data_IF_414126190628
#
_entry.id   IF_414126190628
#
_cell.length_a   1.000
_cell.length_b   1.000
_cell.length_c   1.000
_cell.angle_alpha   90.00
_cell.angle_beta   90.00
_cell.angle_gamma   90.00
#
_symmetry.space_group_name_H-M   'P 1'
#
loop_
_entity.id
_entity.type
_entity.pdbx_description
1 polymer ?
2 non-polymer ?
3 water ?
#
# COMPACT_ATOMS: atom_id res chain seq x y z
N UNK A 4 -21.81 -17.97 3.31
CA UNK A 4 -20.75 -17.83 2.27
C UNK A 4 -20.37 -16.36 2.08
N UNK A 5 -19.09 -16.12 1.78
CA UNK A 5 -18.59 -14.76 1.51
C UNK A 5 -18.87 -14.42 0.06
N UNK A 6 -19.44 -13.24 -0.18
CA UNK A 6 -19.70 -12.76 -1.53
C UNK A 6 -18.39 -12.41 -2.23
N UNK A 7 -18.22 -12.92 -3.45
CA UNK A 7 -17.07 -12.60 -4.28
C UNK A 7 -17.14 -11.16 -4.77
N UNK A 8 -16.03 -10.68 -5.32
CA UNK A 8 -15.87 -9.27 -5.66
C UNK A 8 -16.89 -8.76 -6.70
N UNK A 9 -17.26 -9.60 -7.67
CA UNK A 9 -18.20 -9.19 -8.70
C UNK A 9 -19.56 -9.88 -8.58
N UNK A 10 -20.00 -10.12 -7.36
CA UNK A 10 -21.36 -10.62 -7.15
C UNK A 10 -22.04 -9.88 -6.01
N UNK A 11 -23.37 -9.89 -6.04
CA UNK A 11 -24.16 -9.27 -4.99
C UNK A 11 -24.42 -7.80 -5.22
N UNK A 12 -25.07 -7.18 -4.24
CA UNK A 12 -25.35 -5.76 -4.26
C UNK A 12 -24.05 -4.97 -4.13
N UNK A 13 -24.06 -3.69 -4.54
CA UNK A 13 -22.82 -2.93 -4.49
C UNK A 13 -22.28 -2.79 -3.08
N UNK A 14 -20.96 -2.74 -2.95
CA UNK A 14 -20.30 -2.44 -1.69
C UNK A 14 -19.16 -1.49 -2.03
N UNK A 15 -19.31 -0.21 -1.65
CA UNK A 15 -18.26 0.76 -1.86
C UNK A 15 -17.18 0.54 -0.81
N UNK A 16 -15.97 0.25 -1.28
CA UNK A 16 -14.88 -0.16 -0.40
C UNK A 16 -13.94 0.99 -0.05
N UNK A 17 -13.03 0.71 0.88
CA UNK A 17 -11.99 1.65 1.29
C UNK A 17 -11.02 1.93 0.13
N UNK A 18 -10.33 3.09 0.16
CA UNK A 18 -10.29 4.11 1.21
C UNK A 18 -11.50 5.02 1.23
N UNK A 19 -11.83 5.56 2.40
CA UNK A 19 -12.92 6.52 2.55
C UNK A 19 -12.40 7.95 2.81
N UNK A 20 -11.10 8.15 2.60
CA UNK A 20 -10.49 9.48 2.66
C UNK A 20 -9.38 9.52 1.64
N UNK A 21 -9.21 10.67 0.98
CA UNK A 21 -8.20 10.82 -0.06
C UNK A 21 -7.66 12.25 -0.04
N UNK A 22 -6.34 12.38 -0.12
CA UNK A 22 -5.67 13.66 -0.10
C UNK A 22 -5.05 13.98 -1.46
N UNK A 23 -5.04 15.27 -1.80
CA UNK A 23 -4.41 15.74 -3.02
C UNK A 23 -3.97 17.20 -2.84
N UNK A 24 -2.92 17.62 -3.55
CA UNK A 24 -2.50 19.03 -3.51
C UNK A 24 -3.46 19.89 -4.32
N UNK A 25 -3.66 21.16 -3.89
CA UNK A 25 -4.47 22.06 -4.70
C UNK A 25 -3.82 22.34 -6.06
N UNK A 26 -4.64 22.57 -7.08
CA UNK A 26 -4.17 22.91 -8.42
C UNK A 26 -3.28 21.83 -9.06
N UNK A 27 -3.54 20.57 -8.72
CA UNK A 27 -2.93 19.43 -9.38
C UNK A 27 -4.02 18.47 -9.84
N UNK A 28 -3.75 17.65 -10.86
CA UNK A 28 -4.76 16.70 -11.30
C UNK A 28 -5.17 15.73 -10.20
N UNK A 29 -6.47 15.43 -10.18
CA UNK A 29 -7.08 14.56 -9.20
C UNK A 29 -7.73 13.41 -9.96
N UNK A 30 -7.45 12.17 -9.56
CA UNK A 30 -8.12 10.99 -10.11
C UNK A 30 -8.41 9.99 -9.00
N UNK A 31 -9.66 9.56 -8.91
CA UNK A 31 -10.02 8.52 -7.95
C UNK A 31 -11.10 7.61 -8.52
N UNK A 32 -10.75 6.36 -8.72
CA UNK A 32 -11.73 5.34 -9.05
C UNK A 32 -12.35 4.87 -7.74
N UNK A 33 -13.68 4.83 -7.71
CA UNK A 33 -14.40 4.41 -6.51
C UNK A 33 -14.39 2.88 -6.44
N UNK A 34 -13.59 2.30 -5.53
CA UNK A 34 -13.49 0.84 -5.53
C UNK A 34 -14.79 0.24 -5.05
N UNK A 35 -15.41 -0.58 -5.89
CA UNK A 35 -16.77 -1.05 -5.65
C UNK A 35 -16.96 -2.52 -5.99
N UNK A 36 -17.25 -3.33 -4.97
CA UNK A 36 -17.59 -4.72 -5.19
C UNK A 36 -19.06 -4.82 -5.63
N UNK A 37 -19.41 -5.92 -6.29
CA UNK A 37 -20.80 -6.18 -6.66
C UNK A 37 -20.94 -6.56 -8.11
N UNK A 38 -22.09 -7.15 -8.45
CA UNK A 38 -22.30 -7.58 -9.83
C UNK A 38 -22.35 -6.37 -10.75
N UNK A 39 -21.88 -6.56 -11.98
CA UNK A 39 -21.98 -5.55 -13.04
C UNK A 39 -23.16 -5.89 -13.95
N UNK A 40 -23.68 -4.89 -14.70
CA UNK A 40 -23.22 -3.49 -14.80
C UNK A 40 -23.51 -2.64 -13.55
N UNK A 42 -23.59 1.48 -11.83
CA UNK A 42 -23.73 2.92 -12.07
C UNK A 42 -23.36 3.66 -10.79
N UNK A 43 -22.61 4.75 -10.94
CA UNK A 43 -22.20 5.56 -9.80
C UNK A 43 -22.78 6.97 -9.88
N UNK A 44 -23.00 7.58 -8.72
CA UNK A 44 -23.37 8.99 -8.64
C UNK A 44 -22.85 9.59 -7.33
N UNK A 45 -22.92 10.91 -7.22
CA UNK A 45 -22.43 11.60 -6.03
C UNK A 45 -23.25 12.83 -5.69
N UNK A 46 -23.30 13.14 -4.39
CA UNK A 46 -23.88 14.37 -3.90
C UNK A 46 -22.79 15.18 -3.23
N UNK A 47 -22.81 16.50 -3.45
CA UNK A 47 -21.83 17.43 -2.89
C UNK A 47 -20.42 17.19 -3.40
N UNK A 48 -20.30 16.72 -4.64
CA UNK A 48 -18.98 16.62 -5.27
C UNK A 48 -18.52 18.04 -5.52
N UNK A 49 -17.32 18.41 -5.01
CA UNK A 49 -16.94 19.81 -5.08
C UNK A 49 -16.65 20.32 -6.49
N UNK A 50 -16.84 21.62 -6.69
CA UNK A 50 -16.49 22.28 -7.93
C UNK A 50 -15.02 22.02 -8.25
N UNK A 51 -14.74 21.66 -9.51
CA UNK A 51 -13.41 21.26 -9.93
C UNK A 51 -13.36 19.80 -10.29
N UNK A 52 -14.26 19.01 -9.70
CA UNK A 52 -14.30 17.57 -9.93
C UNK A 52 -15.59 17.17 -10.62
N UNK A 53 -15.51 16.05 -11.35
CA UNK A 53 -16.67 15.45 -11.98
C UNK A 53 -16.57 13.93 -11.86
N UNK A 54 -17.73 13.28 -11.76
CA UNK A 54 -17.82 11.84 -11.68
C UNK A 54 -18.43 11.30 -12.96
N UNK A 55 -17.71 10.36 -13.58
CA UNK A 55 -18.23 9.61 -14.72
C UNK A 55 -19.09 8.47 -14.17
N UNK A 56 -20.40 8.55 -14.39
CA UNK A 56 -21.35 7.58 -13.85
C UNK A 56 -21.16 6.17 -14.39
N UNK A 57 -20.58 6.05 -15.58
CA UNK A 57 -20.36 4.75 -16.22
C UNK A 57 -19.06 4.06 -15.78
N UNK A 58 -18.04 4.84 -15.44
CA UNK A 58 -16.73 4.26 -15.14
C UNK A 58 -16.36 4.29 -13.65
N UNK A 59 -17.08 5.08 -12.86
CA UNK A 59 -16.80 5.21 -11.43
C UNK A 59 -15.59 6.06 -11.10
N UNK A 60 -15.11 6.85 -12.06
CA UNK A 60 -13.92 7.67 -11.85
C UNK A 60 -14.27 9.13 -11.58
N UNK A 61 -13.78 9.64 -10.46
CA UNK A 61 -13.83 11.07 -10.13
C UNK A 61 -12.55 11.70 -10.65
N UNK A 62 -12.67 12.76 -11.43
CA UNK A 62 -11.49 13.43 -11.97
C UNK A 62 -11.67 14.94 -12.06
N UNK A 63 -10.56 15.64 -12.11
CA UNK A 63 -10.55 17.09 -12.26
C UNK A 63 -9.39 17.74 -11.52
N UNK A 64 -9.61 18.98 -11.10
CA UNK A 64 -8.63 19.74 -10.33
C UNK A 64 -9.36 20.57 -9.28
N UNK A 66 -8.90 23.63 -6.56
CA UNK A 66 -8.01 24.77 -6.33
C UNK A 66 -8.06 25.34 -4.91
N UNK A 67 -9.09 24.99 -4.15
CA UNK A 67 -9.27 25.50 -2.79
C UNK A 67 -8.97 24.44 -1.74
N UNK A 68 -8.14 24.80 -0.77
CA UNK A 68 -7.79 23.89 0.32
C UNK A 68 -8.97 23.67 1.26
N UNK A 69 -9.03 22.48 1.85
CA UNK A 69 -10.06 22.16 2.83
C UNK A 69 -10.47 20.70 2.78
N UNK A 70 -11.39 20.34 3.68
CA UNK A 70 -11.98 19.00 3.71
C UNK A 70 -13.37 19.08 3.11
N UNK A 71 -13.66 18.19 2.17
CA UNK A 71 -14.94 18.15 1.47
C UNK A 71 -15.54 16.76 1.64
N UNK A 72 -16.74 16.70 2.21
CA UNK A 72 -17.42 15.42 2.43
C UNK A 72 -18.42 15.19 1.30
N UNK A 73 -18.19 14.11 0.55
CA UNK A 73 -19.00 13.74 -0.60
C UNK A 73 -19.77 12.48 -0.27
N UNK A 74 -21.02 12.39 -0.70
CA UNK A 74 -21.80 11.16 -0.53
C UNK A 74 -21.83 10.41 -1.85
N UNK A 75 -21.20 9.23 -1.86
CA UNK A 75 -21.13 8.40 -3.05
C UNK A 75 -22.22 7.36 -3.04
N UNK A 76 -22.71 7.03 -4.24
CA UNK A 76 -23.73 6.01 -4.40
C UNK A 76 -23.35 5.11 -5.57
N UNK A 77 -23.43 3.79 -5.35
CA UNK A 77 -23.24 2.81 -6.40
C UNK A 77 -24.51 1.99 -6.48
N UNK A 78 -24.97 1.73 -7.70
CA UNK A 78 -26.22 1.00 -7.94
C UNK A 78 -26.03 -0.09 -8.99
N UNK A 79 -26.57 -1.28 -8.72
CA UNK A 79 -26.67 -2.32 -9.74
C UNK A 79 -28.07 -2.96 -9.65
N UNK A 80 -28.29 -4.03 -10.41
CA UNK A 80 -29.59 -4.70 -10.45
C UNK A 80 -30.07 -5.23 -9.09
N UNK A 81 -29.14 -5.48 -8.17
CA UNK A 81 -29.46 -6.10 -6.88
C UNK A 81 -29.56 -5.11 -5.71
N UNK A 82 -29.15 -3.87 -5.88
CA UNK A 82 -29.28 -2.87 -4.80
C UNK A 82 -28.36 -1.68 -4.91
N UNK A 83 -28.17 -1.00 -3.77
CA UNK A 83 -27.38 0.22 -3.70
C UNK A 83 -26.43 0.23 -2.49
N UNK A 84 -25.32 0.95 -2.64
CA UNK A 84 -24.39 1.21 -1.55
C UNK A 84 -24.19 2.71 -1.50
N UNK A 85 -24.32 3.29 -0.31
CA UNK A 85 -24.09 4.71 -0.10
C UNK A 85 -22.99 4.86 0.94
N UNK A 86 -21.97 5.65 0.62
CA UNK A 86 -20.81 5.79 1.49
C UNK A 86 -20.27 7.21 1.40
N UNK A 87 -19.80 7.74 2.53
CA UNK A 87 -19.15 9.04 2.56
C UNK A 87 -17.71 8.91 2.06
N UNK A 88 -17.25 9.94 1.37
CA UNK A 88 -15.83 10.08 1.02
C UNK A 88 -15.38 11.47 1.43
N UNK A 89 -14.29 11.55 2.18
CA UNK A 89 -13.71 12.84 2.53
C UNK A 89 -12.55 13.12 1.59
N UNK A 90 -12.61 14.27 0.92
CA UNK A 90 -11.51 14.71 0.06
C UNK A 90 -10.81 15.86 0.76
N UNK A 91 -9.51 15.68 1.04
CA UNK A 91 -8.72 16.71 1.68
C UNK A 91 -7.78 17.31 0.65
N UNK A 92 -7.99 18.59 0.37
CA UNK A 92 -7.09 19.34 -0.51
C UNK A 92 -6.18 20.16 0.38
N UNK A 93 -4.87 19.90 0.25
CA UNK A 93 -3.88 20.52 1.12
C UNK A 93 -2.51 19.95 0.81
N UNK A 94 -1.66 19.81 1.83
CA UNK A 94 -0.31 19.33 1.59
C UNK A 94 -0.11 17.89 2.07
N UNK A 95 -1.21 17.14 2.16
CA UNK A 95 -1.19 15.78 2.70
C UNK A 95 -1.60 14.75 1.65
N UNK A 96 -0.64 13.93 1.21
CA UNK A 96 -0.95 12.79 0.33
C UNK A 96 -0.95 11.49 1.13
N UNK A 97 -1.46 10.41 0.55
CA UNK A 97 -1.54 9.10 1.22
C UNK A 97 -2.07 9.18 2.63
N UNK A 98 -3.29 9.67 2.76
CA UNK A 98 -3.98 9.74 4.04
C UNK A 98 -4.33 8.33 4.54
N UNK A 99 -4.31 7.36 3.62
CA UNK A 99 -4.27 5.93 3.94
C UNK A 99 -3.06 5.32 3.23
N UNK A 100 -2.62 4.12 3.68
CA UNK A 100 -1.44 3.55 3.02
C UNK A 100 -1.67 3.28 1.53
N UNK A 101 -0.61 3.42 0.72
CA UNK A 101 -0.76 3.14 -0.71
C UNK A 101 -0.94 1.66 -1.00
N UNK A 103 -1.13 -1.21 -4.34
CA UNK A 103 -0.81 -1.36 -5.75
C UNK A 103 0.13 -2.49 -6.05
N UNK A 104 0.98 -2.26 -7.04
CA UNK A 104 1.84 -3.29 -7.61
C UNK A 104 3.17 -2.67 -8.05
N UNK A 105 4.25 -3.41 -7.83
CA UNK A 105 5.58 -3.02 -8.29
C UNK A 105 6.07 -4.06 -9.29
N UNK A 106 6.69 -3.58 -10.36
CA UNK A 106 7.04 -4.40 -11.51
C UNK A 106 8.31 -5.24 -11.42
N UNK A 107 9.13 -5.01 -10.40
CA UNK A 107 10.49 -5.54 -10.44
C UNK A 107 10.55 -7.08 -10.41
N UNK A 108 9.88 -7.67 -9.42
CA UNK A 108 9.97 -9.11 -9.24
C UNK A 108 9.46 -9.88 -10.46
N UNK A 109 8.39 -9.39 -11.07
CA UNK A 109 7.79 -10.08 -12.20
C UNK A 109 8.58 -9.91 -13.49
N UNK A 110 9.02 -8.69 -13.77
CA UNK A 110 9.55 -8.38 -15.09
C UNK A 110 11.03 -7.97 -15.15
N UNK A 111 11.59 -7.55 -14.02
CA UNK A 111 13.01 -7.21 -13.96
C UNK A 111 13.42 -6.24 -15.04
N UNK A 112 14.45 -6.63 -15.81
CA UNK A 112 14.97 -5.80 -16.91
C UNK A 112 14.16 -5.94 -18.20
N UNK A 113 13.01 -6.61 -18.14
CA UNK A 113 12.24 -6.92 -19.33
C UNK A 113 10.82 -6.38 -19.28
N UNK A 114 10.64 -5.27 -18.58
CA UNK A 114 9.35 -4.59 -18.57
C UNK A 114 9.18 -3.84 -19.88
N UNK A 115 7.95 -3.79 -20.38
CA UNK A 115 7.62 -3.04 -21.59
C UNK A 115 6.27 -2.38 -21.42
N UNK A 116 5.95 -1.47 -22.33
CA UNK A 116 4.64 -0.82 -22.35
C UNK A 116 3.53 -1.86 -22.34
N UNK A 117 3.64 -2.83 -23.26
CA UNK A 117 2.63 -3.87 -23.40
C UNK A 117 2.37 -4.59 -22.09
N UNK A 118 3.45 -4.92 -21.37
CA UNK A 118 3.32 -5.67 -20.13
C UNK A 118 2.75 -4.85 -18.97
N UNK A 119 3.03 -3.55 -18.92
CA UNK A 119 2.38 -2.68 -17.95
C UNK A 119 0.88 -2.62 -18.22
N UNK A 120 0.50 -2.46 -19.48
CA UNK A 120 -0.91 -2.35 -19.86
C UNK A 120 -1.66 -3.63 -19.56
N UNK A 121 -1.03 -4.78 -19.83
CA UNK A 121 -1.62 -6.08 -19.48
C UNK A 121 -1.84 -6.19 -17.97
N UNK A 122 -0.89 -5.68 -17.21
CA UNK A 122 -1.00 -5.69 -15.76
C UNK A 122 -2.18 -4.84 -15.28
N UNK A 123 -2.29 -3.63 -15.81
CA UNK A 123 -3.45 -2.76 -15.51
C UNK A 123 -4.78 -3.45 -15.87
N UNK A 124 -4.85 -4.05 -17.05
CA UNK A 124 -6.07 -4.74 -17.49
C UNK A 124 -6.44 -5.86 -16.51
N UNK A 125 -5.43 -6.61 -16.06
CA UNK A 125 -5.66 -7.73 -15.15
C UNK A 125 -6.16 -7.25 -13.78
N UNK A 127 -7.97 -4.69 -13.24
CA UNK A 127 -9.38 -4.36 -13.41
C UNK A 127 -10.24 -5.61 -13.30
N UNK A 128 -9.85 -6.67 -14.00
CA UNK A 128 -10.69 -7.87 -14.11
C UNK A 128 -10.51 -8.87 -12.97
N UNK A 129 -9.43 -8.78 -12.20
CA UNK A 129 -9.22 -9.74 -11.11
C UNK A 129 -9.78 -9.29 -9.76
N UNK A 130 -10.28 -8.07 -9.69
CA UNK A 130 -10.86 -7.53 -8.46
C UNK A 130 -9.99 -6.54 -7.71
N UNK A 132 -8.49 -3.67 -8.47
CA UNK A 132 -8.87 -2.26 -8.55
C UNK A 132 -10.09 -1.95 -7.66
N UNK A 133 -11.03 -2.89 -7.60
CA UNK A 133 -12.24 -2.67 -6.78
C UNK A 133 -12.04 -2.86 -5.28
N UNK A 134 -10.86 -3.33 -4.87
CA UNK A 134 -10.50 -3.38 -3.46
C UNK A 134 -9.51 -2.29 -3.06
N UNK A 135 -9.20 -1.38 -3.99
CA UNK A 135 -8.42 -0.18 -3.68
C UNK A 135 -7.00 -0.13 -4.20
N UNK A 136 -6.55 -1.21 -4.83
CA UNK A 136 -5.21 -1.23 -5.43
C UNK A 136 -5.20 -0.26 -6.61
N UNK A 137 -4.37 0.78 -6.52
CA UNK A 137 -4.40 1.86 -7.51
C UNK A 137 -3.05 2.22 -8.14
N UNK A 138 -1.95 1.93 -7.45
CA UNK A 138 -0.61 2.27 -7.95
C UNK A 138 -0.02 1.14 -8.79
N UNK A 139 0.49 1.50 -9.97
CA UNK A 139 1.21 0.59 -10.85
C UNK A 139 2.59 1.21 -11.03
N UNK A 140 3.59 0.56 -10.44
CA UNK A 140 4.91 1.18 -10.28
C UNK A 140 5.96 0.53 -11.18
N UNK A 141 6.46 1.31 -12.13
CA UNK A 141 7.60 0.95 -12.95
C UNK A 141 8.84 1.05 -12.07
N UNK A 142 9.68 0.03 -12.11
CA UNK A 142 10.89 0.01 -11.30
C UNK A 142 12.12 0.34 -12.17
N UNK A 143 13.28 -0.22 -11.85
CA UNK A 143 14.55 0.15 -12.47
C UNK A 143 14.60 -0.27 -13.96
N UNK A 144 15.50 0.35 -14.72
CA UNK A 144 15.76 0.01 -16.13
C UNK A 144 14.69 0.46 -17.14
N UNK A 145 13.80 1.38 -16.76
CA UNK A 145 12.95 2.04 -17.77
C UNK A 145 13.76 3.04 -18.60
N UNK A 146 14.89 3.48 -18.03
CA UNK A 146 15.76 4.47 -18.65
C UNK A 146 17.07 3.84 -19.15
N UNK A 147 17.76 4.55 -20.03
CA UNK A 147 19.03 4.09 -20.57
C UNK A 147 20.17 4.36 -19.58
N UNK A 148 21.33 3.71 -19.80
CA UNK A 148 22.44 3.85 -18.86
C UNK A 148 22.94 5.28 -18.64
N UNK A 149 22.99 6.08 -19.70
CA UNK A 149 23.55 7.42 -19.63
C UNK A 149 22.49 8.49 -19.81
N UNK A 150 22.67 9.61 -19.11
CA UNK A 150 21.87 10.80 -19.34
C UNK A 150 22.11 11.27 -20.77
N UNK A 151 21.08 11.80 -21.42
CA UNK A 151 21.26 12.38 -22.74
C UNK A 151 22.18 13.58 -22.68
N UNK A 152 22.88 13.86 -23.77
CA UNK A 152 23.68 15.08 -23.85
C UNK A 152 22.81 16.33 -23.68
N UNK A 153 21.50 16.18 -23.92
CA UNK A 153 20.54 17.26 -23.69
C UNK A 153 20.19 17.51 -22.22
N UNK A 154 20.70 16.68 -21.31
CA UNK A 154 20.52 16.90 -19.88
C UNK A 154 19.37 16.13 -19.27
N UNK A 155 18.70 15.30 -20.08
CA UNK A 155 17.52 14.56 -19.62
C UNK A 155 17.76 13.06 -19.58
N UNK A 156 17.09 12.39 -18.66
CA UNK A 156 17.01 10.94 -18.66
C UNK A 156 16.48 10.49 -20.02
N UNK A 157 16.98 9.36 -20.50
CA UNK A 157 16.52 8.82 -21.78
C UNK A 157 15.64 7.62 -21.54
N UNK A 158 14.38 7.71 -21.98
CA UNK A 158 13.48 6.56 -21.90
C UNK A 158 14.01 5.48 -22.83
N UNK A 159 14.00 4.23 -22.37
CA UNK A 159 14.31 3.10 -23.24
C UNK A 159 13.13 2.92 -24.18
N UNK A 160 13.29 3.39 -25.42
CA UNK A 160 12.19 3.39 -26.39
C UNK A 160 11.91 2.01 -26.98
N UNK A 161 12.81 1.05 -26.75
CA UNK A 161 12.54 -0.32 -27.13
C UNK A 161 11.44 -0.86 -26.22
N UNK A 162 11.58 -0.57 -24.92
CA UNK A 162 10.60 -0.98 -23.92
C UNK A 162 9.32 -0.15 -23.98
N UNK A 163 9.49 1.16 -24.18
CA UNK A 163 8.37 2.11 -24.16
C UNK A 163 8.37 2.92 -25.45
N UNK A 164 7.92 2.29 -26.56
CA UNK A 164 8.05 2.91 -27.88
C UNK A 164 7.18 4.17 -28.05
N UNK A 165 6.18 4.34 -27.20
CA UNK A 165 5.37 5.55 -27.23
C UNK A 165 5.61 6.41 -26.00
N UNK A 166 6.71 6.15 -25.30
CA UNK A 166 7.08 6.90 -24.11
C UNK A 166 6.33 6.47 -22.87
N UNK A 167 6.68 7.12 -21.76
CA UNK A 167 6.04 6.89 -20.48
C UNK A 167 4.65 7.55 -20.42
N UNK A 168 4.51 8.71 -21.05
CA UNK A 168 3.21 9.40 -21.00
C UNK A 168 2.07 8.56 -21.55
N UNK A 169 2.32 7.77 -22.59
CA UNK A 169 1.29 6.89 -23.15
C UNK A 169 0.78 5.94 -22.06
N UNK A 170 1.70 5.35 -21.32
CA UNK A 170 1.37 4.43 -20.24
C UNK A 170 0.57 5.16 -19.14
N UNK A 171 1.05 6.33 -18.74
CA UNK A 171 0.36 7.13 -17.73
C UNK A 171 -1.09 7.42 -18.14
N UNK A 172 -1.26 7.82 -19.40
CA UNK A 172 -2.59 8.16 -19.92
C UNK A 172 -3.52 6.95 -19.88
N UNK A 173 -3.01 5.79 -20.30
CA UNK A 173 -3.78 4.55 -20.28
C UNK A 173 -4.23 4.22 -18.86
N UNK A 174 -3.30 4.35 -17.91
CA UNK A 174 -3.59 4.08 -16.50
C UNK A 174 -4.61 5.07 -15.95
N UNK A 175 -4.41 6.36 -16.20
CA UNK A 175 -5.30 7.40 -15.65
C UNK A 175 -6.74 7.25 -16.15
N UNK A 176 -6.89 6.88 -17.41
CA UNK A 176 -8.21 6.63 -18.00
C UNK A 176 -8.97 5.55 -17.25
N UNK A 177 -8.23 4.68 -16.56
CA UNK A 177 -8.78 3.56 -15.81
C UNK A 177 -8.68 3.73 -14.29
N UNK A 178 -8.28 4.92 -13.85
CA UNK A 178 -8.24 5.24 -12.43
C UNK A 178 -6.99 4.78 -11.71
N UNK A 179 -5.99 4.33 -12.45
CA UNK A 179 -4.72 3.93 -11.85
C UNK A 179 -3.75 5.10 -11.80
N UNK A 180 -2.80 4.99 -10.88
CA UNK A 180 -1.72 5.94 -10.71
C UNK A 180 -0.41 5.28 -11.15
N UNK A 181 0.47 6.06 -11.77
CA UNK A 181 1.74 5.55 -12.29
C UNK A 181 2.91 5.90 -11.39
N UNK A 182 3.66 4.88 -11.00
CA UNK A 182 4.91 5.09 -10.29
C UNK A 182 6.12 4.90 -11.18
N UNK A 183 7.20 5.60 -10.85
CA UNK A 183 8.45 5.50 -11.58
C UNK A 183 9.57 5.43 -10.56
N UNK A 184 10.78 5.16 -11.05
CA UNK A 184 11.91 4.85 -10.20
C UNK A 184 13.11 5.68 -10.59
N UNK A 185 13.82 6.20 -9.59
CA UNK A 185 15.16 6.72 -9.82
C UNK A 185 15.99 6.51 -8.57
N UNK A 186 17.16 7.15 -8.53
CA UNK A 186 18.13 6.89 -7.48
C UNK A 186 18.88 8.19 -7.20
N UNK A 187 19.22 8.41 -5.91
CA UNK A 187 19.91 9.62 -5.47
C UNK A 187 21.42 9.54 -5.70
N UNK A 188 21.79 9.19 -6.92
CA UNK A 188 23.18 9.07 -7.33
C UNK A 188 23.24 9.21 -8.84
N UNK A 189 24.45 9.11 -9.39
CA UNK A 189 24.66 9.19 -10.83
C UNK A 189 24.11 7.94 -11.51
N UNK A 190 24.13 6.81 -10.80
CA UNK A 190 23.66 5.53 -11.34
C UNK A 190 22.72 4.83 -10.37
N UNK A 191 21.73 4.11 -10.91
CA UNK A 191 20.79 3.36 -10.08
C UNK A 191 21.43 2.07 -9.59
N UNK A 192 20.68 1.33 -8.76
CA UNK A 192 21.15 0.02 -8.30
C UNK A 192 21.53 -0.87 -9.47
N UNK A 193 20.70 -0.89 -10.51
CA UNK A 193 20.95 -1.70 -11.70
C UNK A 193 22.03 -1.17 -12.64
N UNK A 194 22.44 0.08 -12.44
CA UNK A 194 23.52 0.67 -13.21
C UNK A 194 23.05 1.51 -14.40
N UNK A 195 21.81 1.98 -14.37
CA UNK A 195 21.33 2.92 -15.39
C UNK A 195 21.25 4.33 -14.77
N UNK A 196 20.81 5.33 -15.53
CA UNK A 196 21.00 6.72 -15.09
C UNK A 196 20.12 7.09 -13.90
N UNK A 197 20.73 7.69 -12.88
CA UNK A 197 19.99 8.23 -11.73
C UNK A 197 19.86 9.75 -11.80
N UNK A 198 19.36 10.35 -10.73
CA UNK A 198 18.93 11.76 -10.76
C UNK A 198 19.81 12.74 -9.96
N UNK A 199 20.86 12.26 -9.29
CA UNK A 199 21.67 13.16 -8.48
C UNK A 199 22.22 14.34 -9.30
N UNK A 200 21.94 15.56 -8.83
CA UNK A 200 22.38 16.79 -9.49
C UNK A 200 21.43 17.30 -10.57
N UNK A 201 20.43 16.49 -10.92
CA UNK A 201 19.46 16.84 -11.95
C UNK A 201 18.03 16.67 -11.44
N UNK A 202 17.85 16.84 -10.14
CA UNK A 202 16.57 16.54 -9.49
C UNK A 202 15.42 17.34 -10.08
N UNK A 203 15.68 18.63 -10.32
CA UNK A 203 14.65 19.53 -10.81
C UNK A 203 14.22 19.12 -12.22
N UNK A 204 15.19 18.90 -13.09
CA UNK A 204 14.91 18.43 -14.45
C UNK A 204 14.11 17.13 -14.45
N UNK A 205 14.57 16.18 -13.66
CA UNK A 205 13.95 14.86 -13.66
C UNK A 205 12.51 14.91 -13.12
N UNK A 206 12.31 15.65 -12.04
CA UNK A 206 10.96 15.81 -11.47
C UNK A 206 10.01 16.45 -12.48
N UNK A 207 10.48 17.48 -13.19
CA UNK A 207 9.65 18.16 -14.18
C UNK A 207 9.31 17.21 -15.32
N UNK A 208 10.26 16.36 -15.72
CA UNK A 208 9.98 15.37 -16.75
C UNK A 208 8.93 14.37 -16.25
N UNK A 209 9.13 13.85 -15.03
CA UNK A 209 8.17 12.92 -14.46
C UNK A 209 6.77 13.51 -14.45
N UNK A 210 6.65 14.76 -14.02
CA UNK A 210 5.35 15.43 -13.98
C UNK A 210 4.76 15.60 -15.37
N UNK A 211 5.59 15.96 -16.35
CA UNK A 211 5.12 16.11 -17.73
C UNK A 211 4.58 14.79 -18.30
N UNK A 212 5.12 13.67 -17.82
CA UNK A 212 4.66 12.36 -18.27
C UNK A 212 3.43 11.86 -17.53
N UNK A 213 3.05 12.55 -16.45
CA UNK A 213 1.88 12.17 -15.65
C UNK A 213 2.18 11.19 -14.53
N UNK A 214 3.43 11.14 -14.10
CA UNK A 214 3.84 10.29 -12.98
C UNK A 214 3.16 10.74 -11.69
N UNK A 215 2.75 9.76 -10.88
CA UNK A 215 2.02 9.98 -9.64
C UNK A 215 2.80 9.56 -8.38
N UNK A 216 3.91 8.85 -8.58
CA UNK A 216 4.72 8.35 -7.48
C UNK A 216 6.15 8.19 -7.96
N UNK A 217 7.10 8.57 -7.10
CA UNK A 217 8.52 8.32 -7.34
C UNK A 217 9.07 7.48 -6.21
N UNK A 218 9.63 6.32 -6.56
CA UNK A 218 10.47 5.54 -5.66
C UNK A 218 11.90 6.00 -5.87
N UNK A 219 12.55 6.43 -4.79
CA UNK A 219 13.86 7.05 -4.88
C UNK A 219 14.87 6.26 -4.06
N UNK A 220 15.69 5.50 -4.76
CA UNK A 220 16.62 4.54 -4.18
C UNK A 220 17.93 5.23 -3.81
N UNK A 221 18.74 4.55 -3.00
CA UNK A 221 19.94 5.14 -2.45
C UNK A 221 21.23 4.40 -2.82
N UNK A 222 21.19 3.57 -3.87
CA UNK A 222 22.42 2.92 -4.34
C UNK A 222 23.45 3.91 -4.82
N UNK A 223 24.72 3.60 -4.58
CA UNK A 223 25.84 4.40 -5.06
C UNK A 223 25.96 5.80 -4.46
N UNK A 224 25.24 6.04 -3.37
CA UNK A 224 25.31 7.31 -2.66
C UNK A 224 26.09 7.14 -1.36
N UNK A 225 26.64 8.23 -0.82
CA UNK A 225 27.44 8.10 0.40
C UNK A 225 26.61 7.63 1.60
N UNK A 226 27.24 6.81 2.46
CA UNK A 226 26.57 6.27 3.64
C UNK A 226 26.12 7.38 4.58
N UNK A 227 26.87 8.47 4.60
CA UNK A 227 26.67 9.63 5.48
C UNK A 227 25.22 10.07 5.60
N UNK A 228 24.73 10.18 6.84
CA UNK A 228 23.32 10.44 7.08
C UNK A 228 22.89 11.86 6.72
N UNK A 229 23.70 12.86 7.04
CA UNK A 229 23.33 14.23 6.68
C UNK A 229 23.25 14.36 5.15
N UNK A 230 24.20 13.75 4.45
CA UNK A 230 24.17 13.74 2.99
C UNK A 230 22.91 13.06 2.45
N UNK A 231 22.59 11.89 2.98
CA UNK A 231 21.38 11.19 2.55
C UNK A 231 20.16 12.09 2.74
N UNK A 233 19.94 15.26 2.93
CA UNK A 233 19.98 16.40 2.00
C UNK A 233 19.58 16.00 0.59
N UNK A 234 20.06 14.85 0.13
CA UNK A 234 19.72 14.36 -1.21
C UNK A 234 18.23 14.05 -1.32
N UNK A 235 17.66 13.46 -0.27
CA UNK A 235 16.22 13.21 -0.25
C UNK A 235 15.44 14.51 -0.15
N UNK A 236 15.92 15.46 0.65
CA UNK A 236 15.25 16.76 0.75
C UNK A 236 15.24 17.49 -0.59
N UNK A 237 16.36 17.43 -1.32
CA UNK A 237 16.49 18.09 -2.63
C UNK A 237 15.45 17.56 -3.62
N UNK A 239 12.74 15.97 -2.85
CA UNK A 239 11.42 16.34 -2.31
C UNK A 239 10.98 17.72 -2.76
N UNK A 240 11.89 18.68 -2.67
CA UNK A 240 11.62 20.04 -3.13
C UNK A 240 11.32 20.06 -4.62
N UNK A 241 12.09 19.30 -5.38
CA UNK A 241 11.91 19.23 -6.83
C UNK A 241 10.52 18.70 -7.19
N UNK A 242 10.06 17.66 -6.47
CA UNK A 242 8.73 17.10 -6.71
C UNK A 242 7.61 18.10 -6.39
N UNK A 243 7.78 18.83 -5.29
CA UNK A 243 6.76 19.81 -4.85
C UNK A 243 6.73 21.03 -5.75
N UNK A 244 7.82 21.24 -6.51
CA UNK A 244 7.89 22.36 -7.43
C UNK A 244 7.15 22.08 -8.75
N UNK A 245 6.76 20.82 -8.98
CA UNK A 245 6.01 20.45 -10.19
C UNK A 245 4.53 20.75 -10.01
N UNK A 246 3.76 20.52 -11.06
CA UNK A 246 2.31 20.74 -11.03
C UNK A 246 1.49 19.46 -10.79
N UNK A 247 2.10 18.45 -10.18
CA UNK A 247 1.39 17.21 -9.84
C UNK A 247 1.52 16.88 -8.36
N UNK A 248 0.58 16.08 -7.87
CA UNK A 248 0.70 15.47 -6.55
C UNK A 248 1.47 14.17 -6.69
N UNK A 249 2.79 14.22 -6.49
CA UNK A 249 3.64 13.05 -6.64
C UNK A 249 4.02 12.47 -5.28
N UNK A 250 3.57 11.24 -5.03
CA UNK A 250 3.94 10.51 -3.84
C UNK A 250 5.44 10.22 -3.86
N UNK A 251 6.08 10.37 -2.71
CA UNK A 251 7.51 10.26 -2.59
C UNK A 251 7.86 9.09 -1.68
N UNK A 252 8.37 8.01 -2.30
CA UNK A 252 8.73 6.78 -1.62
C UNK A 252 10.25 6.75 -1.42
N UNK A 253 10.66 6.80 -0.16
CA UNK A 253 12.07 6.84 0.22
C UNK A 253 12.58 5.41 0.40
N UNK A 254 13.69 5.09 -0.26
CA UNK A 254 14.26 3.75 -0.21
C UNK A 254 15.76 3.79 0.06
N UNK A 255 16.13 3.82 1.34
CA UNK A 255 17.53 3.72 1.74
C UNK A 255 17.73 2.58 2.76
N UNK A 256 16.79 1.63 2.74
CA UNK A 256 16.88 0.33 3.42
C UNK A 256 16.92 0.40 4.94
N UNK A 257 16.46 1.50 5.50
CA UNK A 257 16.37 1.67 6.94
C UNK A 257 17.68 1.88 7.65
N UNK A 258 18.74 2.21 6.92
CA UNK A 258 20.07 2.24 7.50
C UNK A 258 20.34 3.52 8.32
N UNK A 259 19.65 4.60 7.99
CA UNK A 259 19.84 5.88 8.66
C UNK A 259 18.63 6.34 9.48
N UNK A 260 17.87 5.39 10.02
CA UNK A 260 16.66 5.70 10.79
C UNK A 260 15.72 6.66 10.04
N UNK A 261 15.31 6.30 8.81
CA UNK A 261 14.46 7.18 8.02
C UNK A 261 13.14 7.53 8.70
N UNK A 262 12.67 6.67 9.59
CA UNK A 262 11.48 6.97 10.37
C UNK A 262 11.60 8.27 11.18
N UNK A 263 12.83 8.73 11.44
CA UNK A 263 13.06 9.98 12.17
C UNK A 263 13.16 11.23 11.29
N UNK A 264 13.30 11.06 9.97
CA UNK A 264 13.48 12.22 9.09
C UNK A 264 12.79 12.20 7.73
N UNK A 265 12.33 11.05 7.25
CA UNK A 265 11.84 10.95 5.87
C UNK A 265 10.60 11.81 5.65
N UNK A 266 9.67 11.79 6.61
CA UNK A 266 8.45 12.58 6.47
C UNK A 266 8.80 14.07 6.45
N UNK A 267 9.75 14.44 7.28
CA UNK A 267 10.18 15.82 7.43
C UNK A 267 10.81 16.41 6.14
N UNK A 268 11.44 15.57 5.33
CA UNK A 268 12.05 16.01 4.07
C UNK A 268 11.13 15.82 2.86
N UNK A 269 9.90 15.36 3.11
CA UNK A 269 8.87 15.27 2.08
C UNK A 269 8.39 13.88 1.72
N UNK A 270 8.96 12.85 2.32
CA UNK A 270 8.57 11.48 2.03
C UNK A 270 7.19 11.13 2.55
N UNK A 271 6.48 10.27 1.84
CA UNK A 271 5.19 9.75 2.29
C UNK A 271 5.26 8.31 2.77
N UNK A 272 6.34 7.64 2.42
CA UNK A 272 6.64 6.31 2.94
C UNK A 272 8.13 6.09 2.83
N UNK A 273 8.66 5.22 3.67
CA UNK A 273 10.09 4.99 3.72
C UNK A 273 10.38 3.54 4.09
N UNK A 274 11.31 2.93 3.37
CA UNK A 274 11.72 1.58 3.65
C UNK A 274 12.40 1.51 5.03
N UNK A 275 12.00 0.54 5.84
CA UNK A 275 12.56 0.37 7.18
C UNK A 275 13.62 -0.73 7.24
N UNK A 276 13.82 -1.44 6.13
CA UNK A 276 14.70 -2.60 6.11
C UNK A 276 15.27 -2.87 4.74
N UNK A 277 16.20 -3.81 4.70
CA UNK A 277 16.66 -4.38 3.44
C UNK A 277 15.54 -5.14 2.77
N UNK A 278 15.80 -5.61 1.55
CA UNK A 278 14.80 -6.22 0.72
C UNK A 278 14.21 -7.48 1.31
N UNK A 279 12.88 -7.62 1.16
CA UNK A 279 12.17 -8.82 1.57
C UNK A 279 12.37 -9.92 0.54
N UNK A 280 12.47 -11.16 1.04
CA UNK A 280 12.48 -12.33 0.19
C UNK A 280 11.17 -13.09 0.34
N UNK A 281 10.92 -13.97 -0.61
CA UNK A 281 9.77 -14.88 -0.56
C UNK A 281 10.15 -16.06 0.34
N UNK A 282 10.20 -15.77 1.64
CA UNK A 282 10.71 -16.71 2.62
C UNK A 282 10.25 -16.29 4.02
N UNK A 283 9.97 -17.27 4.87
CA UNK A 283 9.38 -17.02 6.18
C UNK A 283 10.40 -16.42 7.14
N UNK A 284 11.57 -17.05 7.20
CA UNK A 284 12.65 -16.61 8.09
C UNK A 284 13.97 -16.59 7.35
N UNK A 285 14.63 -15.43 7.36
CA UNK A 285 16.01 -15.30 6.94
C UNK A 285 16.55 -13.99 7.49
N UNK A 286 17.63 -14.06 8.27
CA UNK A 286 18.19 -12.84 8.84
C UNK A 286 19.17 -12.24 7.84
N UNK A 287 18.66 -11.31 7.02
CA UNK A 287 19.46 -10.65 6.00
C UNK A 287 20.59 -9.80 6.57
N UNK A 288 20.41 -9.31 7.81
CA UNK A 288 21.40 -8.46 8.48
C UNK A 288 22.62 -9.23 8.98
N UNK A 289 22.52 -10.55 8.97
CA UNK A 289 23.60 -11.44 9.41
C UNK A 289 24.42 -11.94 8.22
N UNK A 290 23.72 -12.55 7.27
CA UNK A 290 24.36 -13.20 6.13
C UNK A 290 24.38 -12.32 4.88
N UNK A 291 23.76 -11.15 4.96
CA UNK A 291 23.55 -10.30 3.79
C UNK A 291 22.35 -10.79 3.00
N UNK A 292 21.92 -9.98 2.04
CA UNK A 292 20.84 -10.37 1.14
C UNK A 292 19.46 -10.24 1.76
N UNK A 293 18.56 -11.11 1.34
CA UNK A 293 17.13 -10.96 1.60
C UNK A 293 16.74 -11.27 3.04
N UNK A 294 15.70 -10.59 3.51
CA UNK A 294 15.13 -10.78 4.83
C UNK A 294 13.82 -11.55 4.71
N UNK A 295 13.58 -12.45 5.66
CA UNK A 295 12.31 -13.14 5.75
C UNK A 295 11.20 -12.28 6.31
N UNK A 296 9.97 -12.74 6.14
CA UNK A 296 8.79 -12.04 6.62
C UNK A 296 8.90 -11.81 8.13
N UNK A 297 9.25 -12.85 8.88
CA UNK A 297 9.37 -12.74 10.34
C UNK A 297 10.39 -11.70 10.74
N UNK A 298 11.47 -11.62 9.98
CA UNK A 298 12.57 -10.72 10.31
C UNK A 298 12.19 -9.27 10.12
N UNK A 299 11.40 -9.00 9.10
CA UNK A 299 10.93 -7.64 8.85
C UNK A 299 9.89 -7.23 9.92
N UNK A 300 9.08 -8.18 10.39
CA UNK A 300 8.18 -7.92 11.53
C UNK A 300 8.94 -7.43 12.74
N UNK A 301 10.04 -8.08 13.06
CA UNK A 301 10.85 -7.69 14.21
C UNK A 301 11.39 -6.27 14.07
N UNK A 302 11.77 -5.89 12.85
CA UNK A 302 12.29 -4.56 12.57
C UNK A 302 11.20 -3.49 12.70
N UNK A 303 10.03 -3.76 12.14
CA UNK A 303 8.96 -2.77 12.12
C UNK A 303 8.22 -2.63 13.45
N UNK A 304 8.22 -3.70 14.26
CA UNK A 304 7.43 -3.72 15.51
C UNK A 304 7.60 -2.48 16.40
N UNK A 305 8.84 -2.06 16.68
CA UNK A 305 8.99 -0.92 17.59
C UNK A 305 8.83 0.47 16.92
N UNK A 306 8.43 0.52 15.67
CA UNK A 306 8.40 1.79 14.92
C UNK A 306 7.01 2.43 14.76
N UNK A 307 6.01 1.93 15.49
CA UNK A 307 4.65 2.40 15.32
C UNK A 307 4.48 3.91 15.52
N UNK A 308 5.20 4.49 16.47
CA UNK A 308 5.05 5.92 16.78
C UNK A 308 5.40 6.85 15.61
N UNK A 309 6.20 6.36 14.65
CA UNK A 309 6.65 7.19 13.55
C UNK A 309 5.71 7.17 12.35
N UNK A 310 4.70 6.31 12.39
CA UNK A 310 3.79 6.13 11.26
C UNK A 310 2.45 6.81 11.50
N UNK A 311 1.79 7.15 10.40
CA UNK A 311 0.49 7.76 10.43
C UNK A 311 0.12 8.31 9.07
N UNK A 312 -1.05 8.95 8.98
CA UNK A 312 -1.46 9.54 7.71
C UNK A 312 -0.35 10.36 7.08
N UNK A 313 -0.10 10.11 5.80
CA UNK A 313 0.90 10.83 5.00
C UNK A 313 2.35 10.50 5.35
N UNK A 314 2.59 9.43 6.09
CA UNK A 314 3.94 9.03 6.47
C UNK A 314 3.96 7.63 7.01
N UNK A 315 4.20 6.65 6.14
CA UNK A 315 4.09 5.24 6.48
C UNK A 315 5.44 4.53 6.54
N UNK A 316 5.59 3.63 7.52
CA UNK A 316 6.72 2.71 7.52
C UNK A 316 6.47 1.67 6.44
N UNK A 317 7.47 1.45 5.59
CA UNK A 317 7.34 0.54 4.44
C UNK A 317 8.17 -0.72 4.69
N UNK A 318 7.52 -1.86 4.99
CA UNK A 318 8.21 -3.11 5.23
C UNK A 318 8.45 -3.93 3.95
N UNK A 319 8.38 -3.26 2.80
CA UNK A 319 8.64 -3.83 1.49
C UNK A 319 7.41 -4.61 0.97
N UNK A 321 4.52 -7.08 -0.77
CA UNK A 321 3.77 -8.28 -0.48
C UNK A 321 4.26 -9.39 -1.40
N UNK A 322 4.75 -10.48 -0.82
CA UNK A 322 5.20 -11.66 -1.56
C UNK A 322 4.10 -12.72 -1.68
N UNK A 323 2.90 -12.37 -1.24
CA UNK A 323 1.73 -13.25 -1.30
C UNK A 323 1.62 -13.94 -2.66
N UNK A 324 1.65 -15.26 -2.63
CA UNK A 324 1.40 -16.08 -3.82
C UNK A 324 2.57 -16.30 -4.76
N UNK A 325 3.73 -15.69 -4.47
CA UNK A 325 4.88 -15.83 -5.38
C UNK A 325 5.28 -17.30 -5.50
N UNK A 326 5.13 -18.06 -4.42
CA UNK A 326 5.31 -19.53 -4.42
C UNK A 326 6.68 -19.96 -4.92
N UNK A 327 7.70 -19.16 -4.62
CA UNK A 327 9.07 -19.49 -5.00
C UNK A 327 9.33 -19.42 -6.48
N UNK A 328 8.48 -18.71 -7.22
CA UNK A 328 8.56 -18.64 -8.68
C UNK A 328 9.74 -17.76 -9.09
N UNK A 329 9.73 -16.51 -8.66
CA UNK A 329 10.79 -15.55 -8.98
C UNK A 329 10.93 -15.31 -10.49
N UNK A 337 11.60 -21.79 -3.12
CA UNK A 337 10.64 -22.65 -2.43
C UNK A 337 9.38 -21.88 -2.08
N UNK A 338 9.53 -20.71 -1.46
CA UNK A 338 8.40 -19.85 -1.11
C UNK A 338 7.82 -20.14 0.26
N UNK A 339 6.61 -19.63 0.51
CA UNK A 339 5.93 -19.83 1.78
C UNK A 339 4.64 -20.63 1.61
N UNK A 340 4.06 -21.06 2.71
CA UNK A 340 2.77 -21.74 2.68
C UNK A 340 1.63 -20.73 2.53
N UNK A 341 0.45 -21.24 2.19
CA UNK A 341 -0.74 -20.38 2.04
C UNK A 341 -1.03 -19.65 3.34
N UNK A 342 -0.97 -20.36 4.46
CA UNK A 342 -1.23 -19.75 5.76
C UNK A 342 -0.19 -18.68 6.08
N UNK A 343 1.06 -18.95 5.73
CA UNK A 343 2.13 -17.96 5.94
C UNK A 343 1.88 -16.69 5.13
N UNK A 344 1.51 -16.86 3.86
CA UNK A 344 1.14 -15.72 3.03
C UNK A 344 -0.05 -14.93 3.60
N UNK A 345 -1.05 -15.64 4.11
CA UNK A 345 -2.21 -14.99 4.72
C UNK A 345 -1.81 -14.16 5.94
N UNK A 346 -0.93 -14.70 6.78
CA UNK A 346 -0.49 -13.96 7.97
C UNK A 346 0.36 -12.74 7.59
N UNK A 347 1.22 -12.92 6.59
CA UNK A 347 2.01 -11.84 6.01
C UNK A 347 1.11 -10.69 5.55
N UNK A 348 0.05 -11.02 4.81
CA UNK A 348 -0.90 -9.99 4.39
C UNK A 348 -1.61 -9.34 5.58
N UNK A 349 -2.09 -10.17 6.51
CA UNK A 349 -2.81 -9.71 7.71
C UNK A 349 -2.00 -8.72 8.53
N UNK A 350 -0.72 -9.02 8.71
CA UNK A 350 0.12 -8.16 9.54
C UNK A 350 0.52 -6.88 8.82
N UNK A 351 0.77 -6.95 7.51
CA UNK A 351 0.96 -5.74 6.72
C UNK A 351 -0.29 -4.85 6.83
N UNK A 352 -1.47 -5.46 6.87
CA UNK A 352 -2.69 -4.67 7.06
C UNK A 352 -2.71 -4.01 8.44
N UNK A 355 -0.48 -0.93 9.11
CA UNK A 355 -0.73 0.21 8.23
C UNK A 355 0.42 0.33 7.22
N UNK A 356 0.78 -0.80 6.64
CA UNK A 356 1.86 -0.87 5.67
C UNK A 356 1.34 -0.57 4.27
N UNK A 357 2.19 -0.01 3.41
CA UNK A 357 1.89 -0.06 1.98
C UNK A 357 1.56 -1.49 1.61
N UNK A 358 0.55 -1.68 0.74
CA UNK A 358 0.18 -2.98 0.24
C UNK A 358 0.52 -3.03 -1.24
N UNK A 359 1.80 -3.26 -1.53
CA UNK A 359 2.30 -3.26 -2.89
C UNK A 359 2.70 -4.68 -3.25
N UNK A 360 1.93 -5.31 -4.13
CA UNK A 360 2.22 -6.67 -4.55
C UNK A 360 3.42 -6.72 -5.47
N UNK A 361 4.29 -7.70 -5.24
CA UNK A 361 5.40 -7.99 -6.13
C UNK A 361 5.14 -9.21 -7.00
N UNK A 362 3.96 -9.80 -6.91
CA UNK A 362 3.62 -10.97 -7.70
C UNK A 362 3.16 -10.55 -9.10
N UNK A 363 3.12 -11.52 -10.02
CA UNK A 363 2.59 -11.30 -11.35
C UNK A 363 1.08 -11.33 -11.24
N UNK A 364 0.45 -10.17 -11.33
CA UNK A 364 -1.00 -10.08 -11.08
C UNK A 364 -1.87 -10.50 -12.27
N UNK A 365 -1.25 -10.91 -13.37
CA UNK A 365 -1.99 -11.36 -14.55
C UNK A 365 -2.48 -12.80 -14.46
N UNK A 366 -1.82 -13.62 -13.65
CA UNK A 366 -2.08 -15.06 -13.64
C UNK A 366 -2.05 -15.68 -12.24
N UNK A 368 -3.68 -17.37 -8.80
CA UNK A 368 -4.74 -18.33 -8.53
C UNK A 368 -5.75 -17.75 -7.54
N UNK A 369 -6.90 -18.42 -7.46
CA UNK A 369 -7.99 -18.01 -6.58
C UNK A 369 -7.54 -17.85 -5.13
N UNK A 370 -6.70 -18.76 -4.65
CA UNK A 370 -6.25 -18.73 -3.27
C UNK A 370 -5.42 -17.48 -2.97
N UNK A 371 -4.63 -17.03 -3.94
CA UNK A 371 -3.84 -15.82 -3.80
C UNK A 371 -4.74 -14.58 -3.77
N UNK A 372 -5.70 -14.54 -4.68
CA UNK A 372 -6.65 -13.42 -4.72
C UNK A 372 -7.54 -13.39 -3.48
N UNK A 373 -7.84 -14.56 -2.90
CA UNK A 373 -8.64 -14.60 -1.67
C UNK A 373 -7.94 -13.83 -0.56
N UNK A 374 -6.62 -13.92 -0.52
CA UNK A 374 -5.83 -13.18 0.45
C UNK A 374 -5.79 -11.70 0.10
N UNK A 375 -5.35 -11.37 -1.12
CA UNK A 375 -5.13 -9.98 -1.51
C UNK A 375 -6.40 -9.12 -1.56
N UNK A 376 -7.56 -9.77 -1.71
CA UNK A 376 -8.83 -9.06 -1.83
C UNK A 376 -9.67 -9.08 -0.56
N UNK A 377 -9.07 -9.46 0.57
CA UNK A 377 -9.81 -9.61 1.83
C UNK A 377 -10.35 -8.25 2.27
N UNK A 378 -11.70 -8.06 2.21
CA UNK A 378 -12.21 -6.70 2.43
C UNK A 378 -12.04 -6.17 3.85
N UNK A 379 -12.19 -7.05 4.84
CA UNK A 379 -12.07 -6.66 6.25
C UNK A 379 -10.65 -6.27 6.60
N UNK A 380 -9.67 -7.04 6.12
CA UNK A 380 -8.27 -6.74 6.40
C UNK A 380 -7.83 -5.45 5.71
N UNK A 381 -8.25 -5.26 4.46
CA UNK A 381 -7.96 -4.02 3.76
C UNK A 381 -8.61 -2.82 4.47
N UNK A 382 -9.86 -2.99 4.92
CA UNK A 382 -10.53 -1.92 5.64
C UNK A 382 -9.75 -1.51 6.90
N UNK A 383 -9.18 -2.49 7.58
CA UNK A 383 -8.31 -2.22 8.72
C UNK A 383 -7.05 -1.45 8.27
N UNK A 384 -6.37 -1.92 7.23
CA UNK A 384 -5.20 -1.20 6.67
C UNK A 384 -5.51 0.25 6.32
N UNK A 385 -6.69 0.46 5.76
CA UNK A 385 -7.10 1.77 5.26
C UNK A 385 -7.84 2.62 6.30
N UNK A 386 -7.89 2.17 7.55
CA UNK A 386 -8.60 2.92 8.58
C UNK A 386 -8.07 4.35 8.67
N UNK A 387 -8.98 5.32 8.71
CA UNK A 387 -8.60 6.73 8.61
C UNK A 387 -7.75 7.22 9.78
N UNK A 388 -7.81 6.57 10.93
CA UNK A 388 -6.96 6.98 12.06
C UNK A 388 -5.48 6.75 11.73
N UNK A 389 -5.20 5.73 10.94
CA UNK A 389 -3.86 5.51 10.39
C UNK A 389 -2.83 5.07 11.41
N UNK A 390 -3.26 4.34 12.43
CA UNK A 390 -2.35 3.85 13.45
C UNK A 390 -1.69 2.55 13.00
N UNK A 391 -0.36 2.49 13.09
CA UNK A 391 0.36 1.25 12.90
C UNK A 391 0.17 0.42 14.17
N UNK A 392 -0.29 -0.82 14.02
CA UNK A 392 -0.49 -1.68 15.18
C UNK A 392 0.78 -1.81 16.02
N UNK A 393 0.61 -1.82 17.32
CA UNK A 393 1.68 -2.13 18.24
C UNK A 393 1.68 -3.62 18.49
N UNK A 394 2.87 -4.21 18.62
CA UNK A 394 2.98 -5.59 19.06
C UNK A 394 3.03 -5.55 20.58
N UNK A 395 1.85 -5.64 21.19
CA UNK A 395 1.70 -5.50 22.63
C UNK A 395 2.33 -6.64 23.40
N UNK A 396 2.28 -7.84 22.83
CA UNK A 396 2.90 -9.01 23.41
C UNK A 396 3.66 -9.80 22.34
N UNK A 397 4.92 -10.12 22.62
CA UNK A 397 5.68 -11.08 21.83
C UNK A 397 6.04 -12.22 22.75
N UNK A 398 5.21 -13.27 22.74
CA UNK A 398 5.44 -14.41 23.62
C UNK A 398 6.32 -15.43 22.90
N UNK A 399 6.58 -16.54 23.57
CA UNK A 399 7.47 -17.57 23.01
C UNK A 399 6.98 -18.06 21.64
N UNK A 400 5.68 -18.26 21.49
CA UNK A 400 5.12 -18.83 20.26
C UNK A 400 4.23 -17.91 19.45
N UNK A 401 3.69 -16.86 20.08
CA UNK A 401 2.73 -16.00 19.41
C UNK A 401 2.86 -14.52 19.76
N UNK A 402 2.38 -13.69 18.84
CA UNK A 402 2.28 -12.25 19.03
C UNK A 402 0.83 -11.86 19.23
N UNK A 403 0.61 -10.79 19.99
CA UNK A 403 -0.65 -10.07 20.00
C UNK A 403 -0.37 -8.65 19.51
N UNK A 404 -0.97 -8.29 18.37
CA UNK A 404 -0.84 -6.95 17.81
C UNK A 404 -2.15 -6.22 17.99
N UNK A 405 -2.09 -4.93 18.27
CA UNK A 405 -3.29 -4.14 18.58
C UNK A 405 -3.27 -2.83 17.82
N UNK A 406 -4.37 -2.57 17.10
CA UNK A 406 -4.50 -1.37 16.26
C UNK A 406 -5.79 -0.62 16.64
N UNK A 407 -5.65 0.54 17.29
CA UNK A 407 -6.84 1.38 17.53
C UNK A 407 -7.43 1.86 16.20
N UNK A 408 -8.75 1.93 16.13
CA UNK A 408 -9.47 2.34 14.91
C UNK A 408 -10.19 3.67 15.13
N UNK A 409 -10.54 4.35 14.05
CA UNK A 409 -11.12 5.69 14.13
C UNK A 409 -12.43 5.72 14.91
N UNK A 410 -13.21 4.65 14.79
CA UNK A 410 -14.52 4.55 15.44
C UNK A 410 -14.45 4.22 16.93
N UNK A 411 -13.25 4.09 17.48
CA UNK A 411 -13.04 3.83 18.90
C UNK A 411 -12.80 2.37 19.24
N UNK A 412 -13.03 1.49 18.28
CA UNK A 412 -12.78 0.06 18.48
C UNK A 412 -11.28 -0.24 18.34
N UNK A 413 -10.91 -1.48 18.65
CA UNK A 413 -9.53 -1.94 18.54
C UNK A 413 -9.48 -3.24 17.73
N UNK A 414 -8.67 -3.27 16.68
CA UNK A 414 -8.41 -4.51 15.97
C UNK A 414 -7.31 -5.24 16.73
N UNK A 415 -7.49 -6.55 16.92
CA UNK A 415 -6.55 -7.38 17.64
C UNK A 415 -6.18 -8.58 16.77
N UNK A 416 -4.89 -8.76 16.51
CA UNK A 416 -4.41 -9.89 15.73
C UNK A 416 -3.62 -10.83 16.62
N UNK A 417 -4.03 -12.10 16.63
CA UNK A 417 -3.31 -13.14 17.35
C UNK A 417 -2.54 -13.95 16.33
N UNK A 418 -1.21 -13.88 16.39
CA UNK A 418 -0.37 -14.44 15.35
C UNK A 418 0.53 -15.53 15.90
N UNK A 419 0.30 -16.74 15.43
CA UNK A 419 1.10 -17.89 15.79
C UNK A 419 2.33 -17.99 14.89
N UNK A 420 3.50 -17.67 15.45
CA UNK A 420 4.77 -17.84 14.73
C UNK A 420 5.15 -19.29 14.53
N UNK A 421 4.72 -20.13 15.46
CA UNK A 421 5.22 -21.50 15.59
C UNK A 421 4.71 -22.45 14.51
N UNK A 422 5.45 -23.55 14.38
CA UNK A 422 5.15 -24.60 13.41
C UNK A 422 4.14 -25.61 13.95
N UNK A 423 3.66 -25.41 15.18
CA UNK A 423 2.64 -26.27 15.76
C UNK A 423 1.42 -25.43 16.15
N UNK A 424 0.25 -26.06 16.29
CA UNK A 424 -0.92 -25.29 16.70
C UNK A 424 -0.74 -24.70 18.08
N UNK A 425 -1.33 -23.53 18.29
CA UNK A 425 -1.27 -22.85 19.57
C UNK A 425 -2.63 -22.28 19.90
N UNK A 426 -2.94 -22.24 21.19
CA UNK A 426 -4.18 -21.65 21.68
C UNK A 426 -3.84 -20.37 22.44
N UNK A 427 -4.55 -19.30 22.10
CA UNK A 427 -4.42 -18.04 22.81
C UNK A 427 -5.74 -17.75 23.51
N UNK A 428 -5.69 -17.48 24.81
CA UNK A 428 -6.89 -17.11 25.57
C UNK A 428 -6.87 -15.61 25.79
N UNK A 429 -7.71 -14.89 25.06
CA UNK A 429 -7.86 -13.46 25.27
C UNK A 429 -8.81 -13.24 26.43
N UNK A 430 -8.42 -12.40 27.38
CA UNK A 430 -9.29 -12.03 28.49
C UNK A 430 -9.12 -10.54 28.80
N UNK A 431 -9.85 -10.05 29.81
CA UNK A 431 -9.80 -8.63 30.13
C UNK A 431 -8.42 -8.16 30.60
N UNK A 432 -7.56 -9.10 30.99
CA UNK A 432 -6.19 -8.77 31.39
C UNK A 432 -5.12 -8.94 30.31
N UNK A 433 -5.50 -9.38 29.12
CA UNK A 433 -4.50 -9.61 28.07
C UNK A 433 -3.87 -8.29 27.61
N UNK A 434 -4.74 -7.33 27.28
CA UNK A 434 -4.36 -6.00 26.79
C UNK A 434 -5.18 -4.96 27.54
N UNK A 435 -4.62 -3.77 27.75
CA UNK A 435 -5.34 -2.71 28.44
C UNK A 435 -6.48 -2.18 27.57
N UNK A 436 -7.61 -1.87 28.22
CA UNK A 436 -8.74 -1.21 27.56
C UNK A 436 -9.31 -1.99 26.39
N UNK A 437 -9.48 -3.30 26.57
CA UNK A 437 -10.06 -4.15 25.53
C UNK A 437 -11.49 -4.48 25.89
N UNK A 438 -12.43 -4.01 25.05
CA UNK A 438 -13.86 -4.14 25.33
C UNK A 438 -14.44 -5.46 24.80
N UNK A 439 -14.92 -6.31 25.71
CA UNK A 439 -15.52 -7.61 25.34
C UNK A 439 -17.03 -7.58 25.11
N UNK A 440 -17.66 -6.42 25.24
CA UNK A 440 -19.12 -6.34 25.11
C UNK A 440 -19.56 -6.59 23.66
N UNK A 441 -18.66 -6.33 22.71
CA UNK A 441 -18.93 -6.63 21.32
C UNK A 441 -17.65 -7.05 20.61
N UNK A 442 -17.69 -8.18 19.92
CA UNK A 442 -16.54 -8.70 19.20
C UNK A 442 -16.94 -9.13 17.78
N UNK A 443 -16.24 -8.60 16.78
CA UNK A 443 -16.38 -9.05 15.40
C UNK A 443 -15.22 -9.98 15.06
N UNK A 444 -15.54 -11.17 14.58
CA UNK A 444 -14.53 -12.15 14.20
C UNK A 444 -14.37 -12.18 12.68
N UNK A 445 -13.17 -11.88 12.20
CA UNK A 445 -12.92 -11.87 10.76
C UNK A 445 -12.90 -13.27 10.15
N UNK A 446 -12.59 -14.29 10.95
CA UNK A 446 -12.48 -15.66 10.45
C UNK A 446 -13.81 -16.17 9.90
N UNK A 447 -14.91 -15.83 10.58
CA UNK A 447 -16.24 -16.28 10.18
C UNK A 447 -17.26 -15.15 9.94
N UNK A 448 -16.81 -13.90 10.03
CA UNK A 448 -17.64 -12.71 9.77
C UNK A 448 -18.83 -12.57 10.71
N UNK A 449 -18.67 -13.08 11.93
CA UNK A 449 -19.75 -13.05 12.92
C UNK A 449 -19.47 -12.04 14.02
N UNK A 450 -20.54 -11.47 14.55
CA UNK A 450 -20.47 -10.54 15.66
C UNK A 450 -21.15 -11.15 16.87
N UNK A 451 -20.44 -11.16 18.01
CA UNK A 451 -21.03 -11.55 19.29
C UNK A 451 -21.28 -10.27 20.08
N UNK A 452 -22.55 -10.02 20.42
CA UNK A 452 -22.98 -8.78 21.07
C UNK A 452 -23.63 -9.05 22.41
N UNK A 453 -23.40 -8.16 23.38
CA UNK A 453 -24.03 -8.23 24.70
C UNK A 453 -23.75 -9.52 25.43
N UNK A 454 -22.51 -9.98 25.36
CA UNK A 454 -22.11 -11.26 25.95
C UNK A 454 -21.70 -11.10 27.42
N UNK A 455 -21.97 -12.12 28.22
CA UNK A 455 -21.54 -12.17 29.62
C UNK A 455 -20.08 -12.61 29.74
N UNK A 456 -19.58 -13.27 28.70
CA UNK A 456 -18.22 -13.79 28.69
C UNK A 456 -17.19 -12.68 28.59
N UNK A 457 -16.13 -12.79 29.41
CA UNK A 457 -14.99 -11.87 29.35
C UNK A 457 -13.77 -12.61 28.85
N UNK A 458 -13.99 -13.61 28.00
CA UNK A 458 -12.92 -14.48 27.52
C UNK A 458 -13.18 -14.91 26.09
N UNK A 459 -12.12 -15.03 25.30
CA UNK A 459 -12.23 -15.54 23.95
C UNK A 459 -11.09 -16.52 23.68
N UNK A 460 -11.45 -17.76 23.39
CA UNK A 460 -10.48 -18.80 23.07
C UNK A 460 -10.16 -18.72 21.58
N UNK A 461 -8.89 -18.50 21.26
CA UNK A 461 -8.43 -18.37 19.88
C UNK A 461 -7.55 -19.56 19.54
N UNK A 462 -8.02 -20.41 18.62
CA UNK A 462 -7.30 -21.60 18.19
C UNK A 462 -6.58 -21.30 16.89
N UNK A 463 -5.25 -21.45 16.89
CA UNK A 463 -4.44 -21.11 15.74
C UNK A 463 -3.73 -22.32 15.17
N UNK A 464 -3.85 -22.51 13.86
CA UNK A 464 -3.03 -23.48 13.13
C UNK A 464 -1.60 -22.97 13.07
N UNK A 465 -0.65 -23.83 12.66
CA UNK A 465 0.71 -23.33 12.48
C UNK A 465 0.74 -22.09 11.59
N UNK A 466 1.49 -21.07 12.01
CA UNK A 466 1.69 -19.87 11.22
C UNK A 466 0.45 -18.98 11.06
N UNK A 467 -0.66 -19.32 11.70
CA UNK A 467 -1.92 -18.64 11.44
C UNK A 467 -2.07 -17.35 12.25
N UNK A 468 -2.72 -16.37 11.62
CA UNK A 468 -3.08 -15.13 12.26
C UNK A 468 -4.59 -14.97 12.18
N UNK A 469 -5.25 -14.89 13.33
CA UNK A 469 -6.67 -14.58 13.38
C UNK A 469 -6.86 -13.18 13.92
N UNK A 470 -7.80 -12.46 13.32
CA UNK A 470 -8.03 -11.06 13.65
C UNK A 470 -9.45 -10.85 14.13
N UNK A 471 -9.58 -9.96 15.12
CA UNK A 471 -10.83 -9.63 15.76
C UNK A 471 -10.94 -8.12 15.93
N UNK A 472 -12.16 -7.60 15.95
CA UNK A 472 -12.37 -6.19 16.28
C UNK A 472 -13.20 -6.10 17.54
N UNK A 473 -12.62 -5.51 18.59
CA UNK A 473 -13.25 -5.42 19.90
C UNK A 473 -13.89 -4.06 20.11
N UNK A 474 -15.11 -4.06 20.63
CA UNK A 474 -15.78 -2.84 21.09
C UNK A 474 -16.99 -2.45 20.28
N UNK A 475 -17.77 -1.51 20.81
CA UNK A 475 -18.90 -0.92 20.10
C UNK A 475 -18.44 0.38 19.44
N UNK A 476 -19.04 0.73 18.31
CA UNK A 476 -18.70 1.96 17.59
C UNK A 476 -19.23 3.19 18.31
N UNK A 477 -18.59 4.34 18.06
CA UNK A 477 -19.03 5.61 18.64
C UNK A 477 -20.25 6.14 17.90
#
# INVERSE_FOLDING_TARGET
>A
GGDVVLKVFEGKPRINSPHIIGNYPSTPFIFYIPTSGQRPXQWSAEKLPEGLELDSKTGIISGVXTSKGDYTVTLKAENALGVSVKQLVIRIGDELLLTPPXGWNSWNTFGQHLTEELVLQTADAXITNGXRDLGYSYINIDDFWQLPERGADGHLQIDKTKFPRGIKYVADYLHERGFKLGIYSDAAEKTCGGVCGSYGYEETDAKDFASWGVDLLKYDYCNAPVDRVEAXERYAKXGRALRATNRSIVYSVCEWGQREPWKWAKQVGGHLWRVSGDIGDIWYRDGNRVGGLHGILNILEINAPLSEYAGPSGWNDPDXLVVGIDGKSXSIGYESEGCTQEQYKSHFSLWCXXASPLLSGNDVRNXNDSTLKILLDPDLIAINQDVLGRQAERSIRSDHYDIWVKPLADGRKAVACFNRASSPQTVILNENTIADLSFEQIYCLDNHLTKSGSDSKELIVKLAPYQCKVYIFGKTD
#
